data_IF_587156213946
#
_entry.id   IF_587156213946
#
_cell.length_a   1.000
_cell.length_b   1.000
_cell.length_c   1.000
_cell.angle_alpha   90.00
_cell.angle_beta   90.00
_cell.angle_gamma   90.00
#
_symmetry.space_group_name_H-M   'P 1'
#
loop_
_entity.id
_entity.type
_entity.pdbx_description
1 polymer ?
#
# COMPACT_ATOMS: atom_id res chain seq x y z
N UNK A 1 -20.94 -42.42 63.07
CA UNK A 1 -20.52 -41.44 62.04
C UNK A 1 -20.63 -41.87 60.73
N UNK A 2 -21.53 -41.29 59.98
CA UNK A 2 -21.68 -41.48 58.29
C UNK A 2 -20.87 -40.60 57.41
N UNK A 3 -19.12 -41.02 57.37
CA UNK A 3 -18.90 -39.88 55.99
C UNK A 3 -19.55 -39.93 54.84
N UNK A 4 -20.12 -38.69 54.39
CA UNK A 4 -20.49 -39.01 53.17
C UNK A 4 -19.64 -38.31 51.98
N UNK A 5 -18.81 -38.82 51.14
CA UNK A 5 -17.95 -38.55 49.78
C UNK A 5 -18.21 -37.66 49.38
N UNK A 6 -18.07 -36.22 48.76
CA UNK A 6 -18.97 -35.10 47.68
C UNK A 6 -17.96 -35.51 46.74
N UNK A 7 -18.21 -35.90 45.52
CA UNK A 7 -17.25 -36.04 44.31
C UNK A 7 -17.80 -34.64 43.62
N UNK A 8 -16.91 -34.08 43.36
CA UNK A 8 -16.91 -32.29 42.69
C UNK A 8 -16.43 -32.77 41.10
N UNK A 9 -17.72 -32.23 40.60
CA UNK A 9 -17.46 -32.45 38.55
C UNK A 9 -16.90 -30.71 38.69
N UNK A 10 -15.45 -30.53 38.59
CA UNK A 10 -14.72 -29.93 38.24
C UNK A 10 -14.91 -29.16 36.33
N UNK A 11 -15.62 -28.84 36.72
CA UNK A 11 -16.41 -28.22 35.35
C UNK A 11 -14.72 -27.32 34.91
N UNK A 12 -13.86 -27.45 34.32
CA UNK A 12 -12.97 -27.01 33.46
C UNK A 12 -13.16 -26.16 32.13
N UNK A 13 -13.85 -25.25 31.97
CA UNK A 13 -14.22 -24.25 31.01
C UNK A 13 -13.50 -23.74 30.36
N UNK A 14 -12.44 -24.54 28.82
CA UNK A 14 -11.91 -24.29 28.23
C UNK A 14 -12.50 -22.34 27.42
N UNK A 15 -11.10 -21.69 28.08
CA UNK A 15 -11.52 -20.52 27.60
C UNK A 15 -10.59 -20.74 26.10
N UNK A 16 -11.26 -20.94 24.79
CA UNK A 16 -10.62 -20.36 23.14
C UNK A 16 -10.46 -19.34 23.27
N UNK A 17 -9.58 -18.64 23.05
CA UNK A 17 -9.20 -17.45 22.82
C UNK A 17 -9.08 -17.59 20.91
N UNK A 18 -10.49 -17.19 20.29
CA UNK A 18 -9.97 -16.94 18.78
C UNK A 18 -9.17 -15.67 18.84
N UNK A 19 -8.18 -15.59 17.50
CA UNK A 19 -7.09 -14.56 17.25
C UNK A 19 -8.10 -13.71 17.04
N UNK A 20 -7.90 -12.57 16.98
CA UNK A 20 -8.55 -10.99 16.50
C UNK A 20 -8.76 -11.44 14.93
N UNK A 21 -9.97 -11.54 14.46
CA UNK A 21 -9.54 -11.32 13.02
C UNK A 21 -8.89 -9.72 12.37
N UNK A 22 -7.37 -9.56 11.83
CA UNK A 22 -7.07 -8.69 11.57
C UNK A 22 -7.64 -8.21 10.34
N UNK A 23 -8.72 -6.90 10.31
CA UNK A 23 -9.32 -6.38 9.39
C UNK A 23 -8.42 -5.56 7.88
N UNK A 24 -8.78 -6.60 7.01
CA UNK A 24 -7.83 -6.33 5.58
C UNK A 24 -7.74 -5.03 5.34
N UNK A 25 -6.64 -4.59 5.40
CA UNK A 25 -6.24 -2.81 5.35
C UNK A 25 -6.07 -2.81 3.37
N UNK A 26 -6.99 -1.61 3.47
CA UNK A 26 -7.11 -1.19 1.95
C UNK A 26 -5.66 -0.42 1.44
N UNK A 27 -5.16 0.34 2.29
CA UNK A 27 -3.68 1.40 1.87
C UNK A 27 -2.59 0.17 1.09
N UNK A 28 -1.71 1.01 0.91
CA UNK A 28 -0.86 0.50 -0.07
C UNK A 28 -0.73 1.33 -1.96
N UNK A 29 -0.03 0.27 -2.37
CA UNK A 29 -0.09 0.85 -3.91
C UNK A 29 -0.42 -0.74 -4.58
N UNK A 30 -1.66 -0.45 -5.67
CA UNK A 30 -2.49 -1.52 -6.31
C UNK A 30 -2.30 -1.39 -7.96
N UNK A 31 -1.91 -2.23 -8.58
CA UNK A 31 -2.01 -2.08 -9.75
C UNK A 31 -3.50 -2.70 -10.54
N UNK A 32 -4.09 -1.43 -11.20
CA UNK A 32 -6.15 -1.53 -11.63
C UNK A 32 -5.46 -2.76 -12.97
N UNK A 33 -6.58 -3.47 -13.01
CA UNK A 33 -6.73 -4.88 -13.37
C UNK A 33 -6.01 -5.04 -15.01
N UNK A 34 -6.47 -3.72 -15.80
CA UNK A 34 -5.62 -3.82 -16.75
C UNK A 34 -4.50 -3.97 -16.92
N UNK A 35 -3.51 -3.41 -15.78
CA UNK A 35 -2.10 -3.36 -15.52
C UNK A 35 -1.63 -1.88 -16.41
N UNK A 36 -2.06 -0.96 -16.89
CA UNK A 36 -2.04 0.41 -17.25
C UNK A 36 -1.44 1.37 -16.60
N UNK A 37 -1.93 1.18 -15.07
CA UNK A 37 -1.72 1.74 -13.81
C UNK A 37 -1.50 1.41 -12.61
N UNK A 38 -1.00 2.12 -11.78
CA UNK A 38 -1.07 1.77 -10.20
C UNK A 38 -1.64 2.89 -9.83
N UNK A 39 -2.25 2.59 -8.18
CA UNK A 39 -3.00 4.15 -7.91
C UNK A 39 -2.49 3.46 -6.16
N UNK A 40 -1.83 4.66 -5.38
CA UNK A 40 -1.86 4.79 -4.05
C UNK A 40 -2.77 5.05 -3.60
N UNK A 41 -2.87 4.32 -2.44
CA UNK A 41 -4.48 4.11 -1.76
C UNK A 41 -3.93 4.55 -0.26
N UNK A 42 -4.64 5.44 0.77
CA UNK A 42 -4.07 6.15 1.82
C UNK A 42 -5.31 6.75 3.04
N UNK A 43 -4.95 6.71 3.73
CA UNK A 43 -6.07 7.61 4.38
C UNK A 43 -5.86 9.10 4.37
N UNK A 44 -6.85 9.66 3.91
CA UNK A 44 -6.47 11.59 4.19
C UNK A 44 -7.58 12.45 4.86
N UNK A 45 -7.14 12.79 5.81
CA UNK A 45 -8.61 13.64 6.47
C UNK A 45 -9.66 12.66 6.83
N UNK A 46 -9.44 11.70 7.36
CA UNK A 46 -10.63 11.03 7.61
C UNK A 46 -11.05 9.70 6.26
N UNK A 47 -11.21 10.21 5.46
CA UNK A 47 -11.75 9.20 4.55
C UNK A 47 -10.58 8.51 3.93
N UNK A 48 -10.83 7.35 2.45
CA UNK A 48 -9.77 6.64 2.44
C UNK A 48 -9.78 7.68 0.98
N UNK A 49 -8.31 7.93 0.14
CA UNK A 49 -8.53 8.00 -1.19
C UNK A 49 -7.51 7.69 -2.11
N UNK A 50 -7.41 7.56 -3.19
CA UNK A 50 -6.53 6.92 -4.20
C UNK A 50 -6.24 8.01 -5.50
N UNK A 51 -4.73 7.92 -5.39
CA UNK A 51 -4.34 8.80 -6.39
C UNK A 51 -3.17 7.55 -7.84
N UNK A 52 -3.33 8.14 -8.95
CA UNK A 52 -2.57 7.54 -9.89
C UNK A 52 -0.93 7.65 -9.30
N UNK A 53 -0.12 6.54 -8.84
CA UNK A 53 1.36 6.75 -8.45
C UNK A 53 2.34 6.19 -9.42
N UNK A 54 1.48 5.60 -10.59
CA UNK A 54 2.28 5.06 -11.79
C UNK A 54 1.29 4.47 -13.27
N UNK A 55 2.22 4.96 -13.84
CA UNK A 55 1.46 4.58 -15.52
C UNK A 55 2.32 3.92 -16.02
N UNK A 56 1.98 3.01 -16.87
CA UNK A 56 2.85 2.13 -18.01
C UNK A 56 3.06 2.53 -19.25
N UNK A 57 2.52 4.08 -19.69
CA UNK A 57 2.91 5.21 -20.46
C UNK A 57 2.58 5.97 -19.67
N UNK A 58 3.63 7.22 -19.47
CA UNK A 58 4.38 8.25 -18.66
C UNK A 58 3.50 9.53 -19.59
N UNK A 59 2.96 10.62 -19.15
CA UNK A 59 2.50 11.69 -19.57
C UNK A 59 1.36 11.56 -20.27
N UNK A 60 0.02 11.25 -19.55
CA UNK A 60 -1.09 10.67 -19.66
C UNK A 60 -1.87 12.23 -19.53
N UNK A 61 -3.02 12.67 -20.05
CA UNK A 61 -3.35 13.81 -19.60
C UNK A 61 -5.30 13.48 -19.65
N UNK A 62 -6.08 14.40 -18.72
CA UNK A 62 -6.92 14.13 -18.81
C UNK A 62 -8.21 14.71 -19.44
N UNK A 63 -7.82 14.14 -21.18
CA UNK A 63 -8.44 14.54 -22.55
C UNK A 63 -9.97 14.39 -22.61
N UNK A 64 -10.61 13.59 -21.82
CA UNK A 64 -12.14 13.08 -21.87
C UNK A 64 -12.74 14.15 -20.64
N UNK A 65 -12.32 14.89 -19.21
CA UNK A 65 -12.87 15.44 -18.84
C UNK A 65 -13.83 16.39 -19.32
N UNK A 66 -15.32 15.66 -18.82
CA UNK A 66 -16.18 17.41 -18.86
C UNK A 66 -15.95 18.57 -19.03
N UNK A 67 -15.28 18.55 -17.80
CA UNK A 67 -14.41 20.28 -17.61
C UNK A 67 -13.38 20.25 -18.44
N UNK A 68 -13.76 21.51 -19.02
CA UNK A 68 -12.61 21.46 -20.05
C UNK A 68 -11.27 22.40 -19.47
N UNK A 69 -11.51 22.88 -18.25
CA UNK A 69 -10.53 23.64 -17.70
C UNK A 69 -8.99 22.13 -16.96
N UNK A 70 -9.86 21.12 -16.76
CA UNK A 70 -9.18 19.66 -16.40
C UNK A 70 -8.73 18.94 -17.42
N UNK A 71 -9.17 18.88 -18.92
CA UNK A 71 -8.50 18.68 -19.61
C UNK A 71 -6.99 18.48 -20.05
N UNK A 72 -6.11 19.37 -19.48
CA UNK A 72 -4.73 19.57 -19.87
C UNK A 72 -3.97 18.44 -18.72
N UNK A 73 -5.00 18.95 -17.47
CA UNK A 73 -4.29 18.35 -15.97
C UNK A 73 -3.42 16.73 -16.46
N UNK A 74 -2.47 16.11 -15.54
CA UNK A 74 -1.34 15.54 -15.87
C UNK A 74 -2.63 14.10 -15.11
N UNK A 75 -2.67 12.68 -15.35
CA UNK A 75 -3.15 11.62 -15.10
C UNK A 75 -2.48 11.05 -13.67
N UNK A 76 -0.85 11.23 -13.81
CA UNK A 76 0.14 11.15 -13.07
C UNK A 76 0.00 12.08 -11.61
N UNK A 77 -0.56 11.61 -10.41
CA UNK A 77 -0.79 12.07 -9.13
C UNK A 77 -2.43 12.92 -9.09
N UNK A 78 -3.45 12.51 -9.91
CA UNK A 78 -4.76 12.62 -10.32
C UNK A 78 -5.60 11.29 -9.08
N UNK A 79 -6.32 11.68 -8.25
CA UNK A 79 -7.34 11.11 -7.86
C UNK A 79 -8.47 10.44 -8.56
N UNK A 80 -8.17 8.94 -7.94
CA UNK A 80 -9.40 8.26 -8.60
C UNK A 80 -9.53 7.60 -7.92
N UNK A 81 -9.56 7.47 -6.38
CA UNK A 81 -10.74 6.95 -5.86
C UNK A 81 -11.05 8.35 -4.40
N UNK A 82 -11.96 8.80 -4.42
CA UNK A 82 -12.76 9.95 -3.83
C UNK A 82 -13.61 9.99 -2.73
N UNK A 83 -13.03 10.29 -1.54
CA UNK A 83 -13.84 10.47 -0.38
C UNK A 83 -14.18 9.39 0.11
N UNK A 84 -13.52 8.11 0.60
CA UNK A 84 -14.20 6.38 0.19
C UNK A 84 -14.04 6.55 1.94
N UNK A 85 -15.36 6.11 2.43
CA UNK A 85 -16.11 6.71 3.67
C UNK A 85 -15.80 4.92 4.19
N UNK A 86 -15.48 4.81 5.71
CA UNK A 86 -15.21 3.37 6.22
C UNK A 86 -16.68 3.30 6.09
N UNK A 87 -17.62 2.26 5.77
CA UNK A 87 -18.85 1.29 5.94
C UNK A 87 -18.74 0.69 7.55
N UNK A 88 -19.61 1.01 8.48
CA UNK A 88 -19.74 1.03 10.27
C UNK A 88 -19.56 -1.09 9.47
N UNK A 89 -19.03 -1.48 10.88
CA UNK A 89 -19.47 -3.09 11.15
C UNK A 89 -19.16 -4.15 9.77
N UNK A 90 -18.42 -2.94 8.74
CA UNK A 90 -18.28 -3.87 7.54
C UNK A 90 -16.47 -3.61 6.67
N UNK A 91 -15.49 -4.19 6.43
CA UNK A 91 -14.62 -4.36 5.96
C UNK A 91 -14.79 -3.72 4.35
N UNK A 92 -15.62 -2.49 4.04
CA UNK A 92 -15.80 -1.78 3.03
C UNK A 92 -15.72 -0.59 2.99
N UNK A 93 -15.17 0.32 1.70
CA UNK A 93 -15.68 1.60 2.23
C UNK A 93 -16.10 2.14 0.92
N UNK A 94 -17.38 3.18 1.30
CA UNK A 94 -17.92 3.63 0.13
C UNK A 94 -17.70 5.26 -0.48
N UNK A 95 -17.82 5.44 -1.27
CA UNK A 95 -17.50 7.06 -2.06
C UNK A 95 -17.65 6.70 -3.67
N UNK A 96 -16.95 7.30 -4.60
CA UNK A 96 -16.42 7.88 -5.80
C UNK A 96 -15.38 7.33 -6.07
N UNK A 97 -15.65 6.93 -7.60
CA UNK A 97 -14.18 6.47 -8.59
C UNK A 97 -14.34 7.20 -9.87
N UNK A 98 -13.35 8.01 -10.04
CA UNK A 98 -13.30 8.93 -11.68
C UNK A 98 -12.73 8.15 -12.43
N UNK A 99 -13.33 7.87 -13.60
CA UNK A 99 -12.56 7.09 -14.63
C UNK A 99 -12.21 8.24 -15.58
N UNK A 100 -10.56 8.24 -15.96
CA UNK A 100 -10.42 9.08 -17.23
C UNK A 100 -10.15 8.86 -18.31
N UNK A 101 -10.46 7.49 -18.42
CA UNK A 101 -10.71 7.11 -20.03
C UNK A 101 -12.12 7.29 -20.53
N UNK A 102 -13.25 7.44 -19.74
CA UNK A 102 -14.29 8.10 -20.30
C UNK A 102 -14.92 9.04 -20.01
N UNK A 103 -13.77 9.44 -18.79
CA UNK A 103 -14.46 10.95 -18.20
C UNK A 103 -15.38 11.27 -17.31
N UNK A 104 -15.76 10.21 -16.29
CA UNK A 104 -17.44 9.99 -15.73
C UNK A 104 -16.54 9.54 -14.22
N UNK A 105 -17.16 9.94 -13.35
CA UNK A 105 -17.26 9.69 -11.91
C UNK A 105 -18.41 8.55 -11.66
N UNK A 106 -18.04 7.67 -11.15
CA UNK A 106 -19.13 6.74 -10.28
C UNK A 106 -19.24 6.83 -9.20
N UNK A 107 -20.30 6.42 -8.35
CA UNK A 107 -20.59 5.91 -6.95
C UNK A 107 -19.78 4.71 -6.62
N UNK A 108 -18.75 4.54 -5.61
CA UNK A 108 -18.28 3.48 -5.80
C UNK A 108 -17.91 2.94 -4.66
N UNK A 109 -17.79 1.25 -4.72
CA UNK A 109 -17.06 0.92 -2.87
C UNK A 109 -15.67 -0.22 -3.30
N UNK A 110 -15.25 -0.02 -2.60
CA UNK A 110 -13.27 -0.74 -1.99
C UNK A 110 -14.05 -2.13 -1.23
N UNK A 111 -13.80 -3.47 -1.44
CA UNK A 111 -13.32 -4.23 -0.42
C UNK A 111 -12.24 -5.13 -0.35
N UNK A 112 -11.15 -4.78 -0.03
CA UNK A 112 -10.28 -5.93 0.39
C UNK A 112 -10.75 -6.96 0.39
N UNK A 113 -9.68 -7.72 -0.27
CA UNK A 113 -9.94 -9.33 -0.24
C UNK A 113 -8.88 -10.29 -0.37
N UNK A 114 -8.57 -10.32 1.74
CA UNK A 114 -7.11 -10.85 1.52
C UNK A 114 -5.99 -9.94 1.83
N UNK A 115 -4.79 -10.26 2.04
CA UNK A 115 -3.49 -9.31 1.37
C UNK A 115 -3.34 -8.45 0.14
N UNK A 116 -3.40 -9.59 -0.57
CA UNK A 116 -3.68 -8.48 -1.75
C UNK A 116 -3.94 -8.55 -3.11
N UNK A 117 -5.42 -8.67 -2.90
CA UNK A 117 -6.69 -8.37 -3.60
C UNK A 117 -7.45 -7.07 -3.22
N UNK A 118 -7.71 -6.13 -4.02
CA UNK A 118 -8.79 -4.79 -3.75
C UNK A 118 -9.97 -5.21 -4.65
N UNK A 119 -11.06 -5.37 -4.27
CA UNK A 119 -12.51 -5.16 -5.32
C UNK A 119 -12.48 -3.55 -4.83
N UNK A 120 -12.74 -3.30 -6.49
CA UNK A 120 -13.55 -1.91 -6.77
C UNK A 120 -14.30 -2.49 -7.96
N UNK A 121 -15.81 -1.82 -6.95
CA UNK A 121 -17.23 -1.84 -7.82
C UNK A 121 -17.72 -0.42 -7.83
N UNK A 122 -18.14 -0.43 -8.97
CA UNK A 122 -18.78 1.32 -9.50
C UNK A 122 -19.91 0.50 -9.96
N UNK A 123 -21.27 2.02 -10.10
CA UNK A 123 -22.48 1.96 -10.36
C UNK A 123 -22.42 2.79 -11.12
N UNK A 124 -23.18 2.73 -12.16
CA UNK A 124 -23.71 4.01 -12.64
C UNK A 124 -25.33 4.04 -12.32
N UNK A 125 -26.12 5.25 -11.77
CA UNK A 125 -27.76 5.58 -10.99
C UNK A 125 -27.32 4.75 -10.67
N UNK A 126 -26.61 3.46 -9.30
CA UNK A 126 -27.26 2.44 -8.93
C UNK A 126 -27.27 1.18 -9.42
N UNK A 127 -28.06 1.09 -10.61
CA UNK A 127 -28.14 -0.03 -11.29
C UNK A 127 -27.64 -0.54 -12.47
N UNK A 128 -26.74 -0.08 -13.17
CA UNK A 128 -25.44 -0.57 -13.80
C UNK A 128 -23.80 -0.75 -12.98
N UNK A 129 -23.72 -2.08 -12.82
CA UNK A 129 -22.89 -1.82 -11.79
C UNK A 129 -21.92 -2.58 -12.35
N UNK A 130 -20.13 -1.99 -12.91
CA UNK A 130 -19.15 -2.64 -13.21
C UNK A 130 -18.17 -2.81 -12.19
N UNK A 131 -16.97 -4.34 -12.00
CA UNK A 131 -16.32 -4.10 -11.08
C UNK A 131 -14.82 -4.43 -11.50
N UNK A 132 -13.60 -4.31 -10.74
CA UNK A 132 -12.04 -4.65 -11.01
C UNK A 132 -11.57 -5.26 -9.92
N UNK A 133 -10.63 -5.90 -10.14
CA UNK A 133 -10.16 -6.37 -9.12
C UNK A 133 -8.49 -6.05 -9.40
N UNK A 134 -8.28 -5.13 -8.18
CA UNK A 134 -6.73 -4.36 -8.51
C UNK A 134 -5.47 -5.60 -7.47
N UNK A 135 -4.78 -5.41 -7.91
CA UNK A 135 -3.41 -6.52 -7.19
C UNK A 135 -2.49 -5.80 -6.58
N UNK A 136 -1.79 -6.13 -5.57
CA UNK A 136 -1.23 -5.19 -4.37
C UNK A 136 0.40 -5.00 -5.30
N UNK A 137 1.05 -3.93 -5.21
CA UNK A 137 2.20 -3.65 -5.79
C UNK A 137 3.21 -4.01 -4.63
N UNK A 138 3.58 -5.18 -4.77
CA UNK A 138 4.62 -5.49 -3.46
C UNK A 138 4.39 -5.71 -2.15
N UNK A 139 5.20 -6.05 -1.34
CA UNK A 139 4.52 -6.45 -0.08
C UNK A 139 3.98 -5.40 0.77
N UNK A 140 2.95 -5.59 1.70
CA UNK A 140 2.64 -4.62 2.03
C UNK A 140 3.36 -3.47 2.52
N UNK A 141 3.31 -1.97 2.04
CA UNK A 141 4.20 -0.84 2.55
C UNK A 141 3.90 -1.14 4.14
N UNK A 142 5.55 -0.79 4.57
CA UNK A 142 5.65 -0.97 6.01
C UNK A 142 5.13 0.31 6.16
N UNK A 143 3.85 0.29 6.92
CA UNK A 143 3.46 1.57 7.65
C UNK A 143 3.91 2.77 7.37
N UNK A 144 2.56 3.34 6.19
CA UNK A 144 2.89 4.72 5.90
C UNK A 144 2.66 5.33 6.90
N UNK A 145 2.99 6.34 7.32
CA UNK A 145 2.62 7.34 8.94
C UNK A 145 1.20 7.37 8.71
N UNK A 146 0.56 7.37 7.16
CA UNK A 146 -1.44 7.50 6.97
C UNK A 146 -1.51 6.08 7.56
N UNK A 147 -1.35 5.21 7.67
CA UNK A 147 -2.01 3.62 7.91
C UNK A 147 -1.25 3.44 9.89
N UNK A 148 -0.66 4.12 10.29
CA UNK A 148 -0.75 4.58 12.32
C UNK A 148 -1.82 5.38 12.23
N UNK A 149 -2.34 6.43 11.82
CA UNK A 149 -3.02 7.41 12.05
C UNK A 149 -4.35 6.64 11.96
N UNK A 150 -4.66 5.91 11.40
CA UNK A 150 -6.00 4.93 10.99
C UNK A 150 -6.49 4.07 12.29
N UNK A 151 -5.16 3.55 12.76
CA UNK A 151 -5.26 2.76 14.12
C UNK A 151 -5.31 3.48 15.35
N UNK A 152 -5.70 4.63 15.66
CA UNK A 152 -5.79 5.52 16.81
C UNK A 152 -4.53 5.19 17.81
N UNK A 153 -3.52 4.94 17.44
CA UNK A 153 -2.23 5.72 18.04
C UNK A 153 -2.15 6.68 18.59
N UNK A 154 -1.69 6.60 19.81
CA UNK A 154 -1.39 7.85 20.63
C UNK A 154 -0.38 8.59 20.40
N UNK A 155 -0.15 9.94 20.20
CA UNK A 155 0.44 11.03 19.80
C UNK A 155 1.71 10.72 20.76
N UNK A 156 2.98 10.48 20.32
CA UNK A 156 3.70 10.73 20.89
C UNK A 156 3.92 12.27 21.47
N UNK A 157 3.73 12.51 22.54
CA UNK A 157 3.94 14.08 23.18
C UNK A 157 5.98 14.22 22.79
N UNK A 158 6.06 15.34 22.58
CA UNK A 158 7.53 15.42 22.07
C UNK A 158 8.58 15.41 22.07
N UNK A 159 9.72 15.20 21.31
CA UNK A 159 11.30 15.09 21.60
C UNK A 159 11.70 16.02 20.27
N UNK A 160 12.15 16.37 19.75
CA UNK A 160 12.30 17.19 18.46
C UNK A 160 13.67 16.54 18.37
N UNK A 161 14.46 16.51 17.05
CA UNK A 161 15.75 15.58 17.08
C UNK A 161 16.88 16.80 16.95
N UNK A 162 17.51 17.41 18.03
CA UNK A 162 18.26 18.33 17.84
C UNK A 162 19.35 18.04 17.01
N UNK A 163 19.61 18.78 15.81
CA UNK A 163 20.67 18.87 15.11
C UNK A 163 21.98 19.34 15.52
N UNK A 164 22.61 18.39 15.39
CA UNK A 164 24.39 18.40 15.59
C UNK A 164 25.04 17.96 14.52
N UNK A 165 25.63 19.22 14.04
CA UNK A 165 26.39 18.89 13.03
C UNK A 165 28.28 18.10 13.25
N UNK A 166 28.62 17.59 12.55
CA UNK A 166 29.82 17.55 12.47
C UNK A 166 30.90 17.55 11.04
N UNK A 167 31.23 18.77 10.37
CA UNK A 167 32.41 18.45 9.05
C UNK A 167 33.66 18.05 9.57
N UNK A 168 34.35 17.40 8.51
CA UNK A 168 35.84 17.04 8.57
C UNK A 168 36.26 15.94 9.03
N UNK A 169 36.94 14.55 8.13
CA UNK A 169 38.27 15.03 7.44
C UNK A 169 38.60 14.31 6.19
N UNK A 170 39.15 14.55 5.31
CA UNK A 170 39.80 13.58 4.79
C UNK A 170 41.16 13.25 4.93
N UNK A 171 41.40 11.80 4.94
CA UNK A 171 42.62 11.73 4.66
C UNK A 171 42.52 10.58 3.69
N UNK A 172 43.70 10.73 2.74
CA UNK A 172 44.34 10.18 1.35
C UNK A 172 45.35 9.04 2.22
N UNK A 173 45.28 8.05 1.93
CA UNK A 173 46.95 7.00 1.68
C UNK A 173 47.40 6.47 -0.04
N UNK A 174 48.01 6.36 -0.53
CA UNK A 174 48.04 5.17 -2.01
C UNK A 174 49.30 4.73 -1.43
N UNK A 175 49.42 3.05 -2.43
CA UNK A 175 50.35 2.22 -2.62
C UNK A 175 50.36 0.88 -2.45
N UNK A 176 50.68 -0.18 -3.03
CA UNK A 176 51.35 -0.18 -4.08
C UNK A 176 51.91 -1.87 -4.58
N UNK A 177 52.01 -2.07 -5.80
CA UNK A 177 51.89 -3.66 -6.52
C UNK A 177 52.98 -4.28 -6.52
N UNK A 178 52.44 -6.02 -6.20
CA UNK A 178 51.96 -6.49 -7.07
C UNK A 178 52.78 -8.13 -6.93
N UNK A 179 52.09 -9.16 -7.68
CA UNK A 179 52.83 -9.56 -8.62
C UNK A 179 52.02 -11.36 -9.01
N UNK A 180 52.40 -11.47 -10.22
CA UNK A 180 52.03 -12.63 -11.43
C UNK A 180 51.99 -13.94 -10.47
N UNK A 181 51.22 -14.91 -11.33
CA UNK A 181 51.25 -16.56 -11.30
C UNK A 181 50.50 -17.23 -11.89
N UNK A 182 50.04 -18.24 -12.86
CA UNK A 182 49.51 -18.83 -14.24
C UNK A 182 49.07 -20.28 -13.49
N UNK A 183 47.78 -20.44 -14.48
CA UNK A 183 47.02 -22.06 -14.35
C UNK A 183 46.96 -22.87 -15.10
N UNK A 184 46.76 -23.92 -15.56
CA UNK A 184 45.72 -25.10 -14.40
C UNK A 184 46.16 -26.84 -14.90
N UNK A 185 45.67 -27.81 -14.70
CA UNK A 185 44.12 -28.15 -15.69
C UNK A 185 43.22 -29.11 -14.33
N UNK A 186 42.31 -29.24 -14.69
CA UNK A 186 40.79 -29.38 -14.48
C UNK A 186 40.43 -31.24 -14.08
N UNK A 187 39.11 -31.87 -14.07
CA UNK A 187 37.82 -31.72 -14.02
C UNK A 187 37.51 -32.74 -13.28
N UNK A 188 35.80 -32.26 -12.97
CA UNK A 188 34.62 -33.09 -12.68
C UNK A 188 33.90 -32.90 -11.51
N UNK A 189 32.59 -32.05 -11.84
CA UNK A 189 31.43 -32.61 -11.76
C UNK A 189 30.40 -33.39 -10.09
N UNK A 190 29.47 -33.08 -10.00
CA UNK A 190 28.80 -32.44 -9.73
C UNK A 190 27.27 -31.96 -8.01
N UNK A 191 27.05 -31.24 -7.63
CA UNK A 191 26.38 -31.07 -6.66
C UNK A 191 24.87 -30.11 -6.41
N UNK A 192 24.44 -30.23 -5.87
CA UNK A 192 22.61 -30.01 -6.36
C UNK A 192 22.29 -28.37 -6.70
N UNK A 193 21.26 -28.15 -7.16
CA UNK A 193 20.59 -27.43 -7.77
C UNK A 193 20.27 -26.42 -5.94
N UNK A 194 20.39 -25.48 -5.03
CA UNK A 194 20.14 -24.70 -4.09
C UNK A 194 19.19 -23.75 -5.03
N UNK A 195 17.64 -23.59 -3.53
CA UNK A 195 17.02 -22.79 -4.26
C UNK A 195 17.16 -21.48 -4.44
N UNK A 196 16.28 -20.76 -5.78
CA UNK A 196 16.41 -19.73 -5.91
C UNK A 196 16.23 -18.64 -4.87
N UNK A 197 16.86 -17.84 -4.71
CA UNK A 197 16.84 -16.76 -3.78
C UNK A 197 16.32 -15.50 -4.13
N UNK A 198 15.32 -15.03 -3.59
CA UNK A 198 14.16 -14.12 -3.52
C UNK A 198 14.72 -13.18 -4.67
N UNK A 199 14.27 -12.86 -5.70
CA UNK A 199 14.76 -11.45 -6.54
C UNK A 199 14.81 -10.25 -6.01
N UNK A 200 16.00 -9.36 -5.44
CA UNK A 200 16.28 -8.13 -4.59
C UNK A 200 14.85 -7.43 -5.07
N UNK A 201 13.88 -6.92 -4.55
CA UNK A 201 13.41 -5.80 -4.07
C UNK A 201 13.75 -4.77 -4.78
N UNK A 202 12.84 -4.05 -5.61
CA UNK A 202 12.71 -2.83 -6.66
C UNK A 202 13.22 -1.59 -5.68
N UNK A 203 14.50 -1.67 -5.60
CA UNK A 203 15.43 -0.24 -5.12
C UNK A 203 15.26 0.48 -5.60
N UNK A 204 14.06 1.63 -5.56
CA UNK A 204 13.94 2.93 -5.87
C UNK A 204 13.21 3.37 -7.53
N UNK A 205 12.64 2.84 -8.36
CA UNK A 205 11.26 3.68 -8.98
C UNK A 205 11.22 4.83 -7.93
N UNK A 206 11.69 5.94 -8.27
CA UNK A 206 12.17 7.30 -7.70
C UNK A 206 10.08 7.78 -7.48
N UNK A 207 9.72 7.88 -6.02
CA UNK A 207 8.18 7.54 -6.02
C UNK A 207 7.77 9.02 -6.72
N UNK A 208 7.61 9.70 -7.65
CA UNK A 208 7.39 10.76 -8.20
C UNK A 208 5.92 11.40 -7.56
N UNK A 209 5.31 10.77 -7.18
CA UNK A 209 3.95 11.17 -6.59
C UNK A 209 3.88 11.54 -4.92
N UNK A 210 5.00 10.68 -4.50
CA UNK A 210 4.99 10.84 -2.84
C UNK A 210 3.51 10.46 -2.04
N UNK A 211 3.24 11.47 -0.78
CA UNK A 211 2.29 11.38 -0.01
C UNK A 211 1.15 11.64 -0.62
N UNK A 212 -0.03 11.12 -1.16
CA UNK A 212 -1.05 11.41 -2.11
C UNK A 212 -1.97 12.53 -0.99
N UNK A 213 -1.91 12.46 0.44
CA UNK A 213 -2.59 13.33 1.16
C UNK A 213 -2.36 14.85 1.11
N UNK A 214 -1.10 15.28 0.32
CA UNK A 214 -1.06 16.45 0.24
C UNK A 214 -0.88 17.17 -1.33
N UNK A 215 -1.72 16.37 -2.10
CA UNK A 215 -2.36 16.54 -3.42
C UNK A 215 -3.51 17.80 -3.35
N UNK A 216 -2.95 18.65 -4.28
CA UNK A 216 -4.20 19.68 -3.94
C UNK A 216 -5.42 19.21 -4.17
N UNK A 217 -5.73 18.57 -4.93
CA UNK A 217 -7.28 17.93 -5.17
C UNK A 217 -7.77 17.11 -3.88
N UNK A 218 -7.01 16.84 -3.28
CA UNK A 218 -7.10 15.96 -1.74
C UNK A 218 -7.38 16.75 -0.51
N UNK A 219 -5.74 17.45 -0.47
CA UNK A 219 -5.80 18.18 0.79
C UNK A 219 -7.04 19.26 0.69
N UNK A 220 -7.47 19.94 -0.39
CA UNK A 220 -8.38 21.26 -0.30
C UNK A 220 -9.81 20.36 -0.49
N UNK A 221 -10.13 19.51 -0.52
CA UNK A 221 -11.38 18.76 -0.73
C UNK A 221 -12.10 19.00 0.71
N UNK A 222 -13.17 19.87 0.90
CA UNK A 222 -13.97 20.26 1.75
C UNK A 222 -14.64 18.83 2.23
N UNK A 223 -14.58 18.22 3.82
CA UNK A 223 -15.04 17.30 4.10
C UNK A 223 -16.15 17.62 4.70
#
# INVERSE_FOLDING_TARGET
>A
MRLALYTGIILAGGYTSLPPALAADPTGDWRVADGVANIRVAQCNGSMWGAVSWEKKPGGRDENNPDVSKKNRPTLAMPTLIDMKKKPGADQWEGQVYNAQDGQTYSATITPVGTDQLEIKGCVMGFLCGGETWTRVGPPIPLSPANAMAKGAPKPAGAAPKAAGAQGTQAAQQGAAGTTGATPPAPAAPAPKTAAAPKPAQKGAADPVGDICLLPEIAGFAH
#
